data_IF_351140772511
#
_entry.id   IF_351140772511
#
_cell.length_a   1.000
_cell.length_b   1.000
_cell.length_c   1.000
_cell.angle_alpha   90.00
_cell.angle_beta   90.00
_cell.angle_gamma   90.00
#
_symmetry.space_group_name_H-M   'P 1'
#
loop_
_entity.id
_entity.type
_entity.pdbx_description
1 polymer ?
#
# COMPACT_ATOMS: atom_id res chain seq x y z
N UNK A 1 -59.87 -2.07 -0.95
CA UNK A 1 -58.94 -2.80 -0.78
C UNK A 1 -58.39 -2.43 -2.13
N UNK A 2 -57.07 -2.12 -2.22
CA UNK A 2 -55.94 -2.92 -1.65
C UNK A 2 -54.48 -2.04 -0.84
N UNK A 3 -54.08 -2.29 -0.46
CA UNK A 3 -52.77 -2.07 0.12
C UNK A 3 -51.75 -2.77 0.49
N UNK A 4 -50.59 -2.23 -0.86
CA UNK A 4 -49.25 -2.73 -1.23
C UNK A 4 -48.20 -2.48 -0.23
N UNK A 5 -47.76 -3.70 0.76
CA UNK A 5 -46.77 -3.82 1.90
C UNK A 5 -45.67 -4.03 0.89
N UNK A 6 -44.66 -2.77 1.82
CA UNK A 6 -42.84 -2.62 1.31
C UNK A 6 -42.50 -4.20 1.88
N UNK A 7 -42.03 -5.01 1.17
CA UNK A 7 -40.85 -6.12 1.54
C UNK A 7 -39.41 -5.37 1.59
N UNK A 8 -38.76 -5.00 2.73
CA UNK A 8 -37.43 -4.84 2.36
C UNK A 8 -36.40 -6.05 2.34
N UNK A 9 -35.60 -6.03 0.75
CA UNK A 9 -34.93 -7.42 1.09
C UNK A 9 -33.67 -6.89 1.41
N UNK A 10 -33.36 -8.14 2.01
CA UNK A 10 -32.18 -8.13 3.04
C UNK A 10 -30.79 -8.25 1.82
N UNK A 11 -30.08 -7.59 2.03
CA UNK A 11 -28.65 -7.48 1.20
C UNK A 11 -27.99 -9.22 1.20
N UNK A 12 -27.29 -9.61 0.13
CA UNK A 12 -26.76 -10.76 0.42
C UNK A 12 -25.75 -10.94 0.93
N UNK A 13 -25.35 -12.13 1.48
CA UNK A 13 -24.37 -12.27 1.86
C UNK A 13 -23.43 -12.66 0.89
N UNK A 14 -22.01 -11.46 1.10
CA UNK A 14 -21.02 -12.32 0.03
C UNK A 14 -20.11 -13.04 0.38
N UNK A 15 -20.73 -14.39 0.01
CA UNK A 15 -20.14 -15.76 0.06
C UNK A 15 -19.09 -15.84 -0.62
N UNK A 16 -17.48 -16.05 0.26
CA UNK A 16 -16.26 -16.13 0.45
C UNK A 16 -16.05 -17.44 -0.88
N UNK A 17 -16.44 -17.58 -1.97
CA UNK A 17 -16.60 -18.84 -2.95
C UNK A 17 -15.41 -18.47 -4.00
N UNK A 18 -15.17 -17.85 -4.38
CA UNK A 18 -14.48 -17.68 -5.83
C UNK A 18 -12.79 -17.61 -5.73
N UNK A 19 -12.01 -17.52 -4.26
CA UNK A 19 -11.01 -17.41 -3.80
C UNK A 19 -9.85 -18.75 -3.18
N UNK A 20 -10.88 -19.69 -3.39
CA UNK A 20 -10.78 -20.79 -3.35
C UNK A 20 -9.98 -21.87 -4.42
N UNK A 21 -9.02 -21.33 -5.18
CA UNK A 21 -8.51 -21.84 -6.30
C UNK A 21 -6.54 -21.88 -5.98
N UNK A 22 -6.14 -21.34 -5.09
CA UNK A 22 -4.86 -21.16 -4.94
C UNK A 22 -4.93 -21.71 -3.16
N UNK A 23 -3.99 -23.20 -2.99
CA UNK A 23 -4.03 -23.88 -1.94
C UNK A 23 -3.50 -23.06 -0.58
N UNK A 24 -4.59 -22.93 -0.11
CA UNK A 24 -4.26 -23.00 1.39
C UNK A 24 -3.96 -21.51 2.13
N UNK A 25 -2.64 -21.10 1.32
CA UNK A 25 -2.36 -19.78 2.01
C UNK A 25 -2.89 -18.26 1.33
N UNK A 26 -3.58 -17.35 2.99
CA UNK A 26 -4.16 -16.49 2.57
C UNK A 26 -3.15 -15.18 1.67
N UNK A 27 -3.78 -14.41 0.83
CA UNK A 27 -3.12 -14.36 -0.68
C UNK A 27 -2.65 -12.47 -0.13
N UNK A 28 -2.70 -12.29 1.04
CA UNK A 28 -2.29 -10.80 1.83
C UNK A 28 -1.05 -11.37 2.76
N UNK A 29 -1.22 -12.50 3.01
CA UNK A 29 0.05 -12.46 3.99
C UNK A 29 1.36 -12.23 3.88
N UNK A 30 1.65 -11.55 2.60
CA UNK A 30 3.03 -10.48 2.76
C UNK A 30 2.65 -9.11 3.14
N UNK A 31 1.59 -8.79 3.09
CA UNK A 31 0.92 -7.43 3.41
C UNK A 31 1.90 -7.59 5.49
N UNK A 32 1.69 -8.69 5.54
CA UNK A 32 2.59 -7.95 7.09
C UNK A 32 4.23 -8.08 6.85
N UNK A 33 4.79 -8.26 6.28
CA UNK A 33 6.35 -7.72 5.85
C UNK A 33 6.59 -6.43 5.85
N UNK A 34 5.54 -5.61 5.26
CA UNK A 34 5.69 -3.68 5.32
C UNK A 34 4.90 -3.26 6.00
N UNK A 35 5.41 -2.08 6.33
CA UNK A 35 4.85 -0.95 7.04
C UNK A 35 3.73 -0.15 6.17
N UNK A 36 2.34 -0.36 6.80
CA UNK A 36 1.35 0.44 5.94
C UNK A 36 1.03 1.79 6.13
N UNK A 37 1.44 2.59 5.14
CA UNK A 37 0.52 4.23 5.99
C UNK A 37 -0.37 4.41 4.58
N UNK A 38 -1.55 4.97 4.69
CA UNK A 38 -2.54 5.31 4.27
C UNK A 38 -2.50 7.17 4.31
N UNK A 39 -2.20 7.97 3.13
CA UNK A 39 -2.76 9.32 3.00
C UNK A 39 -3.66 9.69 2.61
N UNK A 40 -4.65 10.20 2.84
CA UNK A 40 -5.65 10.61 2.56
C UNK A 40 -6.36 12.17 1.75
N UNK A 41 -6.24 11.97 1.10
CA UNK A 41 -6.81 13.48 0.12
C UNK A 41 -7.82 14.19 0.63
N UNK A 42 -7.74 14.63 1.73
CA UNK A 42 -8.94 15.93 2.37
C UNK A 42 -9.13 16.66 1.99
N UNK A 43 -8.54 17.24 0.43
CA UNK A 43 -9.23 18.74 -0.17
C UNK A 43 -10.13 18.88 -0.21
N UNK A 44 -10.65 20.42 -0.66
CA UNK A 44 -11.92 20.81 -1.12
C UNK A 44 -12.41 20.03 -2.02
N UNK A 45 -11.49 19.67 -3.10
CA UNK A 45 -11.87 18.69 -4.51
C UNK A 45 -12.85 17.34 -3.91
N UNK A 46 -12.62 16.88 -3.02
CA UNK A 46 -13.41 15.57 -2.87
C UNK A 46 -14.25 15.71 -2.07
N UNK A 47 -14.53 16.90 -1.92
CA UNK A 47 -16.40 17.01 -1.38
C UNK A 47 -17.12 16.30 -2.06
N UNK A 48 -18.08 15.66 -1.73
CA UNK A 48 -19.17 14.93 -2.20
C UNK A 48 -18.83 13.15 -2.81
N UNK A 49 -18.91 13.31 -4.16
CA UNK A 49 -18.68 12.01 -5.01
C UNK A 49 -17.48 11.34 -4.42
N UNK A 50 -16.30 11.99 -4.39
CA UNK A 50 -14.93 11.46 -4.60
C UNK A 50 -14.94 11.09 -2.68
N UNK A 51 -15.28 11.62 -1.72
CA UNK A 51 -15.48 11.58 -0.67
C UNK A 51 -16.08 10.25 -0.37
N UNK A 52 -17.11 9.65 -0.69
CA UNK A 52 -17.66 8.89 -0.58
C UNK A 52 -17.30 7.50 -1.40
N UNK A 53 -16.69 7.68 -1.87
CA UNK A 53 -15.71 6.79 -2.83
C UNK A 53 -14.70 6.19 -2.15
N UNK A 54 -13.61 7.26 -1.27
CA UNK A 54 -12.70 6.74 -0.59
C UNK A 54 -13.42 5.90 0.95
N UNK A 55 -14.50 6.55 1.21
CA UNK A 55 -15.16 5.79 2.70
C UNK A 55 -15.29 4.50 2.12
N UNK A 56 -15.94 4.11 0.98
CA UNK A 56 -15.78 2.83 0.23
C UNK A 56 -14.33 2.29 0.11
N UNK A 57 -13.54 2.53 -0.43
CA UNK A 57 -12.29 1.95 -0.59
C UNK A 57 -11.43 1.58 0.69
N UNK A 58 -11.83 2.75 2.13
CA UNK A 58 -11.11 2.39 3.18
C UNK A 58 -11.76 1.29 3.34
N UNK A 59 -13.60 0.91 3.57
CA UNK A 59 -14.31 -0.08 4.02
C UNK A 59 -13.14 -1.29 3.44
N UNK A 60 -12.98 -1.42 2.50
CA UNK A 60 -12.57 -2.64 1.77
C UNK A 60 -11.07 -2.81 2.10
N UNK A 61 -10.28 -1.89 1.88
CA UNK A 61 -8.83 -1.65 2.14
C UNK A 61 -8.29 -2.12 3.64
N UNK A 62 -8.72 -1.21 4.83
CA UNK A 62 -8.52 -1.70 5.90
C UNK A 62 -8.68 -2.55 6.37
N UNK A 63 -9.77 -3.01 6.49
CA UNK A 63 -9.66 -4.74 7.27
C UNK A 63 -8.67 -5.70 6.75
N UNK A 64 -8.23 -5.57 5.07
CA UNK A 64 -7.15 -6.20 4.44
C UNK A 64 -5.79 -5.88 5.73
N UNK A 65 -5.45 -4.54 5.59
CA UNK A 65 -3.79 -4.17 5.48
C UNK A 65 -3.95 -4.11 7.31
N UNK A 66 -4.93 -3.54 7.89
CA UNK A 66 -5.17 -4.02 9.99
C UNK A 66 -4.81 -5.60 10.13
N UNK A 67 -5.47 -6.63 9.36
CA UNK A 67 -5.35 -7.83 9.97
C UNK A 67 -3.84 -8.50 9.87
N UNK A 68 -2.85 -7.65 8.64
CA UNK A 68 -1.86 -8.61 8.70
C UNK A 68 -0.80 -7.40 8.90
N UNK A 69 -0.91 -6.35 9.04
CA UNK A 69 -0.02 -5.50 9.96
C UNK A 69 0.26 -5.73 11.56
N UNK A 70 1.10 -6.40 12.13
CA UNK A 70 1.08 -6.59 13.62
C UNK A 70 1.32 -5.64 14.62
N UNK A 71 2.16 -4.12 14.16
CA UNK A 71 2.26 -3.10 14.47
C UNK A 71 1.23 -2.30 14.25
N UNK A 72 0.64 -2.41 13.35
CA UNK A 72 -0.86 -1.58 12.32
C UNK A 72 0.04 -0.67 11.92
N UNK A 73 -1.19 -0.07 10.79
CA UNK A 73 -1.28 0.51 10.16
C UNK A 73 -0.95 2.36 10.47
N UNK A 74 -0.33 3.23 9.82
CA UNK A 74 -0.47 4.63 9.81
C UNK A 74 -1.57 5.09 9.17
N UNK A 75 -2.04 6.22 9.15
CA UNK A 75 -3.38 7.11 8.75
C UNK A 75 -3.12 8.61 8.88
N UNK A 76 -2.37 9.40 8.00
CA UNK A 76 -2.22 10.93 7.48
C UNK A 76 -3.50 11.23 6.38
N UNK A 77 -3.10 12.64 6.81
CA UNK A 77 -4.57 13.13 5.83
C UNK A 77 -3.76 14.33 5.11
N UNK A 78 -4.20 14.64 3.84
CA UNK A 78 -3.29 16.14 3.15
C UNK A 78 -3.25 17.43 4.04
N UNK A 79 -4.81 17.89 4.57
CA UNK A 79 -4.56 19.05 5.16
C UNK A 79 -4.88 18.65 6.81
N UNK A 80 -5.61 17.35 7.05
CA UNK A 80 -5.65 17.64 8.69
C UNK A 80 -4.85 17.06 9.09
N UNK A 81 -4.47 17.60 10.19
CA UNK A 81 -3.39 17.46 11.37
C UNK A 81 -3.65 16.76 12.55
N UNK A 82 -3.23 15.39 13.04
CA UNK A 82 -3.15 15.28 14.09
C UNK A 82 -2.31 15.62 15.31
N UNK A 83 -2.93 15.79 16.21
CA UNK A 83 -1.93 16.12 17.75
C UNK A 83 -0.83 15.22 17.55
N UNK A 84 -0.60 14.05 17.25
CA UNK A 84 0.43 13.25 17.03
C UNK A 84 1.91 14.10 16.91
N UNK A 85 3.13 14.44 17.65
CA UNK A 85 3.96 14.96 17.40
C UNK A 85 4.68 14.14 16.37
N UNK A 86 4.73 13.16 16.27
CA UNK A 86 5.88 12.05 15.55
C UNK A 86 7.27 11.79 16.37
N UNK A 87 7.86 11.03 15.83
CA UNK A 87 9.32 10.43 16.30
C UNK A 87 10.30 10.40 15.07
N UNK A 88 11.03 11.52 14.67
CA UNK A 88 11.54 11.07 13.59
C UNK A 88 12.97 9.91 14.03
N UNK A 89 13.07 10.12 15.31
CA UNK A 89 14.23 8.41 15.25
C UNK A 89 13.68 7.47 15.19
N UNK A 90 12.40 6.91 15.04
CA UNK A 90 11.17 5.79 15.01
C UNK A 90 10.91 6.11 13.38
N UNK A 91 11.31 7.05 12.35
CA UNK A 91 10.82 7.12 11.36
C UNK A 91 9.43 7.56 11.25
N UNK A 92 9.32 8.21 11.94
CA UNK A 92 7.78 8.36 11.89
C UNK A 92 7.50 9.64 11.90
N UNK A 93 6.71 10.33 11.17
CA UNK A 93 5.98 12.07 10.68
C UNK A 93 5.25 12.76 11.62
N UNK A 94 5.02 13.97 11.77
CA UNK A 94 4.18 13.94 12.81
C UNK A 94 2.70 14.46 12.32
N UNK A 95 1.63 14.47 13.11
CA UNK A 95 0.53 15.15 12.22
C UNK A 95 -0.34 14.00 11.78
N UNK A 96 0.07 12.78 12.14
CA UNK A 96 -0.67 11.48 11.49
C UNK A 96 -1.74 10.58 12.60
N UNK A 97 -2.03 9.92 12.13
CA UNK A 97 -2.67 8.46 13.57
C UNK A 97 -1.68 6.92 13.51
N UNK A 98 -1.22 6.58 14.30
CA UNK A 98 -0.29 6.01 14.40
C UNK A 98 -0.68 4.50 14.77
N UNK A 99 -0.21 3.30 14.10
CA UNK A 99 -0.29 2.09 14.52
C UNK A 99 -2.18 1.34 14.99
N UNK A 100 -2.76 2.08 13.98
CA UNK A 100 -4.17 1.71 14.07
C UNK A 100 -4.14 -0.04 13.56
N UNK A 101 -4.63 -1.01 14.81
CA UNK A 101 -4.68 -2.44 14.15
C UNK A 101 -6.23 -2.79 13.95
N UNK A 102 -7.42 -1.85 14.13
CA UNK A 102 -8.49 -2.16 13.75
C UNK A 102 -8.78 -1.22 12.74
N UNK A 103 -9.66 -2.22 11.89
CA UNK A 103 -10.44 -1.36 10.11
C UNK A 103 -11.35 -0.34 11.17
N UNK A 104 -12.35 -0.74 12.16
CA UNK A 104 -12.97 0.36 12.76
C UNK A 104 -12.33 2.00 13.08
N UNK A 105 -11.10 1.47 13.40
CA UNK A 105 -10.84 2.87 14.38
C UNK A 105 -10.50 3.53 13.37
N UNK A 106 -9.83 3.09 11.89
CA UNK A 106 -9.80 3.98 10.50
C UNK A 106 -10.93 4.72 9.44
N UNK A 107 -12.06 3.89 9.92
CA UNK A 107 -13.48 4.21 9.77
C UNK A 107 -13.94 6.05 10.77
N UNK A 108 -13.71 5.53 12.11
CA UNK A 108 -13.81 6.73 12.94
C UNK A 108 -13.00 8.08 12.96
N UNK A 109 -11.84 7.80 12.34
CA UNK A 109 -10.72 9.10 12.30
C UNK A 109 -11.43 9.65 10.78
N UNK A 110 -11.95 8.54 9.55
CA UNK A 110 -11.97 9.01 8.12
C UNK A 110 -13.59 9.70 8.79
N UNK A 111 -14.22 9.49 9.33
CA UNK A 111 -15.46 10.16 9.42
C UNK A 111 -15.71 11.57 10.60
N UNK A 112 -14.73 11.76 10.87
CA UNK A 112 -14.21 12.83 11.75
C UNK A 112 -13.55 13.99 11.32
N UNK A 113 -12.99 14.03 9.85
CA UNK A 113 -12.19 14.79 9.37
C UNK A 113 -13.27 14.96 7.76
N UNK A 114 -13.05 16.37 7.49
CA UNK A 114 -13.90 17.11 6.48
C UNK A 114 -12.95 17.65 5.29
N UNK A 115 -13.73 17.50 4.29
CA UNK A 115 -13.11 18.11 3.23
C UNK A 115 -12.26 19.11 3.21
N UNK A 116 -11.33 19.91 3.13
CA UNK A 116 -11.12 21.10 2.93
C UNK A 116 -10.13 21.44 2.69
N UNK A 117 -9.56 22.57 1.95
CA UNK A 117 -7.52 23.28 1.36
C UNK A 117 -7.35 22.50 0.55
N UNK A 118 -6.33 22.94 -0.23
CA UNK A 118 -5.83 22.34 -1.12
C UNK A 118 -5.21 20.83 -0.89
N UNK A 119 -4.45 20.35 -2.64
CA UNK A 119 -3.84 18.95 -2.58
C UNK A 119 -2.48 19.02 -2.60
N UNK A 120 -1.72 19.47 -1.28
CA UNK A 120 -0.23 19.33 -1.23
C UNK A 120 0.31 18.33 -1.06
N UNK A 121 0.16 17.53 -1.95
CA UNK A 121 0.59 15.97 -1.88
C UNK A 121 2.11 15.73 -2.08
N UNK A 122 2.75 16.58 -2.62
CA UNK A 122 4.49 16.53 -2.62
C UNK A 122 4.61 16.76 -0.72
N UNK A 123 4.05 17.76 -0.53
CA UNK A 123 4.58 18.31 0.32
C UNK A 123 4.25 17.82 1.52
N UNK A 124 3.29 16.46 1.91
CA UNK A 124 3.14 15.52 2.48
C UNK A 124 3.50 14.50 2.64
N UNK A 125 3.88 13.86 1.07
CA UNK A 125 4.90 12.72 0.89
C UNK A 125 6.22 12.98 1.79
N UNK A 126 6.56 13.94 1.14
CA UNK A 126 8.05 14.72 1.90
C UNK A 126 7.99 14.45 3.12
N UNK A 127 6.89 14.72 3.77
CA UNK A 127 6.64 14.69 5.52
C UNK A 127 6.83 13.77 5.67
N UNK A 128 6.41 12.51 5.14
CA UNK A 128 5.86 11.08 5.80
C UNK A 128 7.90 10.83 5.30
N UNK A 129 7.76 10.21 4.21
CA UNK A 129 9.14 9.77 3.52
C UNK A 129 10.54 10.54 4.24
N UNK A 130 10.24 11.54 4.77
CA UNK A 130 11.65 12.06 5.03
C UNK A 130 12.37 11.64 6.35
N UNK A 131 11.52 11.46 7.70
CA UNK A 131 11.81 10.76 8.79
C UNK A 131 12.00 9.25 8.26
N UNK A 132 11.20 8.45 7.13
CA UNK A 132 11.52 7.00 7.44
C UNK A 132 12.62 6.73 6.54
N UNK A 133 13.34 7.40 5.84
CA UNK A 133 14.70 7.70 4.94
C UNK A 133 15.24 7.55 6.06
N UNK A 134 15.26 9.09 7.04
CA UNK A 134 16.70 8.86 7.83
C UNK A 134 16.96 7.76 8.94
N UNK A 135 15.68 7.23 9.43
CA UNK A 135 15.73 6.27 10.01
C UNK A 135 16.72 5.34 9.45
N UNK A 136 15.65 4.46 8.08
CA UNK A 136 16.59 3.74 7.17
C UNK A 136 17.91 3.97 6.97
N UNK A 137 18.45 5.11 6.68
CA UNK A 137 20.14 5.51 6.63
C UNK A 137 20.62 5.38 7.93
N UNK A 138 19.74 5.27 9.36
CA UNK A 138 20.55 4.84 10.45
C UNK A 138 20.75 3.49 10.80
N UNK A 139 19.62 2.57 10.24
CA UNK A 139 19.63 1.55 10.33
C UNK A 139 20.46 0.52 9.76
N UNK A 140 20.43 0.96 8.43
CA UNK A 140 21.67 0.49 7.33
C UNK A 140 23.07 0.48 7.74
N UNK A 141 22.92 2.05 8.93
CA UNK A 141 24.50 2.27 9.06
C UNK A 141 24.80 1.32 10.11
N UNK A 142 24.40 1.04 10.90
CA UNK A 142 23.88 -0.10 12.29
C UNK A 142 23.84 -1.27 12.22
N UNK A 143 23.59 -1.57 10.54
CA UNK A 143 23.44 -2.76 10.15
C UNK A 143 22.10 -3.62 10.62
N UNK A 144 21.39 -2.83 10.97
CA UNK A 144 19.84 -3.32 11.34
C UNK A 144 19.23 -3.36 10.19
N UNK A 145 17.91 -3.70 10.23
CA UNK A 145 16.86 -4.23 9.14
C UNK A 145 15.56 -3.22 9.67
N UNK A 146 15.25 -2.77 8.46
CA UNK A 146 13.99 -2.23 8.64
C UNK A 146 13.09 -2.50 7.47
N UNK A 147 11.66 -2.49 8.13
CA UNK A 147 10.51 -3.13 7.35
C UNK A 147 10.45 -2.03 6.36
N UNK A 148 10.23 -3.18 4.73
CA UNK A 148 9.81 -1.56 3.73
C UNK A 148 8.33 -0.77 4.05
N UNK A 149 8.55 -0.09 3.58
CA UNK A 149 7.24 1.11 3.46
C UNK A 149 5.98 1.04 2.24
N UNK A 150 4.99 0.76 2.33
CA UNK A 150 3.99 1.09 1.56
C UNK A 150 3.34 1.65 1.75
N UNK A 151 3.34 2.82 1.10
CA UNK A 151 2.73 4.34 1.41
C UNK A 151 1.39 4.22 0.22
N UNK A 152 0.32 4.12 0.49
CA UNK A 152 -1.22 3.98 -0.15
C UNK A 152 -1.95 5.79 0.06
N UNK A 153 -1.68 6.22 -1.41
CA UNK A 153 -2.41 7.54 -1.20
C UNK A 153 -3.43 7.71 -1.90
N UNK A 154 -4.92 8.24 -1.53
CA UNK A 154 -6.22 8.20 -1.80
C UNK A 154 -6.31 9.15 -2.22
N UNK A 155 -6.62 9.65 -3.55
CA UNK A 155 -6.80 11.29 -3.92
C UNK A 155 -7.62 11.21 -5.41
N UNK A 156 -8.98 12.08 -5.37
CA UNK A 156 -9.71 12.58 -6.69
C UNK A 156 -8.53 13.50 -7.54
N UNK A 157 -7.81 13.67 -7.36
CA UNK A 157 -7.34 15.29 -8.31
C UNK A 157 -5.80 15.59 -8.47
N UNK A 158 -5.48 16.49 -9.16
CA UNK A 158 -3.92 16.91 -9.40
C UNK A 158 -3.55 17.65 -8.04
N UNK A 159 -2.39 17.16 -7.86
CA UNK A 159 -1.16 17.69 -6.53
C UNK A 159 -1.13 19.35 -6.97
N UNK A 160 -1.36 19.96 -6.28
CA UNK A 160 -0.89 21.42 -5.79
C UNK A 160 0.35 22.27 -5.85
N UNK A 161 1.01 21.10 -5.61
CA UNK A 161 2.25 21.35 -5.36
C UNK A 161 3.42 20.01 -6.13
N UNK A 162 4.62 20.28 -6.02
CA UNK A 162 5.84 19.14 -7.04
C UNK A 162 5.94 17.99 -5.88
N UNK A 163 5.38 17.02 -6.65
CA UNK A 163 4.78 15.50 -6.31
C UNK A 163 6.36 14.95 -6.87
N UNK A 164 7.05 14.89 -8.16
CA UNK A 164 7.82 14.21 -8.90
C UNK A 164 9.10 14.88 -8.00
N UNK A 165 9.70 16.10 -7.54
CA UNK A 165 10.96 16.23 -7.47
C UNK A 165 10.99 15.43 -5.74
N UNK A 166 10.04 15.25 -5.20
CA UNK A 166 10.18 14.50 -3.67
C UNK A 166 9.93 13.41 -4.12
N UNK A 167 8.93 12.34 -5.27
CA UNK A 167 9.51 11.18 -5.35
C UNK A 167 11.05 11.01 -5.93
N UNK A 168 11.47 11.71 -6.57
CA UNK A 168 12.67 11.61 -7.68
C UNK A 168 13.86 11.58 -6.54
N UNK A 169 13.61 12.55 -4.88
CA UNK A 169 14.33 12.81 -4.27
C UNK A 169 14.82 11.90 -3.39
N UNK A 170 13.20 11.11 -2.92
CA UNK A 170 13.61 9.69 -2.45
C UNK A 170 14.35 8.68 -2.81
N UNK A 171 13.94 8.53 -4.59
CA UNK A 171 14.55 7.15 -4.75
C UNK A 171 16.06 7.47 -5.48
N UNK A 172 16.57 8.64 -5.19
CA UNK A 172 17.92 8.99 -5.68
C UNK A 172 18.60 8.77 -4.13
N UNK A 173 17.75 8.89 -3.30
CA UNK A 173 18.33 8.71 -1.60
C UNK A 173 18.79 7.18 -1.40
N UNK A 174 17.50 6.45 -2.27
CA UNK A 174 17.59 5.01 -1.89
C UNK A 174 18.47 4.22 -2.20
N UNK A 175 18.80 4.89 -3.71
CA UNK A 175 19.63 4.14 -4.52
C UNK A 175 20.91 4.17 -3.95
N UNK A 176 21.59 6.04 -3.87
CA UNK A 176 22.50 5.92 -2.79
C UNK A 176 22.75 5.21 -1.40
N UNK A 177 21.84 4.67 -0.69
CA UNK A 177 21.77 3.85 0.38
C UNK A 177 21.80 2.37 -0.39
N UNK A 178 22.08 1.89 -1.55
CA UNK A 178 22.05 0.81 -1.82
C UNK A 178 20.82 0.03 -1.37
N UNK A 179 19.47 0.95 -1.06
CA UNK A 179 18.33 0.28 -0.20
C UNK A 179 17.65 -1.05 -1.03
N UNK A 180 17.69 -2.60 -0.65
CA UNK A 180 16.51 -3.37 -1.56
C UNK A 180 15.60 -2.75 -2.63
N UNK A 181 15.21 -2.65 -3.90
CA UNK A 181 14.39 -2.14 -4.88
C UNK A 181 12.68 -1.92 -4.15
N UNK A 182 12.40 -2.57 -3.29
CA UNK A 182 10.91 -3.09 -2.63
C UNK A 182 10.95 -2.04 -1.29
N UNK A 183 12.01 -1.12 -0.94
CA UNK A 183 11.88 -0.57 0.29
C UNK A 183 11.25 0.37 0.58
N UNK A 184 10.23 1.25 -0.33
CA UNK A 184 9.85 2.13 -0.60
C UNK A 184 8.81 1.46 -1.41
N UNK A 185 7.67 1.52 -1.63
CA UNK A 185 6.27 1.73 -2.75
C UNK A 185 5.48 3.25 -2.46
N UNK A 186 5.42 4.03 -3.26
CA UNK A 186 4.47 4.86 -3.66
C UNK A 186 2.68 4.46 -4.36
N UNK A 187 1.77 4.02 -4.03
CA UNK A 187 0.68 3.45 -4.68
C UNK A 187 -0.30 4.92 -4.65
N UNK A 188 -0.41 5.57 -5.75
CA UNK A 188 -1.39 6.36 -6.31
C UNK A 188 -3.07 5.71 -6.50
N UNK A 189 -3.38 5.67 -5.85
CA UNK A 189 -5.12 5.27 -6.12
C UNK A 189 -5.97 6.36 -6.14
N UNK A 190 -6.53 6.35 -7.29
CA UNK A 190 -6.90 7.70 -8.08
C UNK A 190 -8.84 7.53 -7.99
N UNK A 191 -9.55 8.24 -6.92
CA UNK A 191 -11.17 8.07 -6.83
C UNK A 191 -11.40 9.20 -7.79
N UNK A 192 -12.57 8.99 -8.29
CA UNK A 192 -13.74 9.97 -8.53
C UNK A 192 -13.22 9.51 -10.51
N UNK A 193 -13.14 9.97 -11.78
CA UNK A 193 -13.46 10.44 -12.83
C UNK A 193 -12.80 11.61 -13.65
N UNK A 194 -11.69 12.61 -13.12
CA UNK A 194 -11.42 13.51 -13.42
C UNK A 194 -9.93 13.12 -14.32
N UNK A 195 -10.07 13.37 -15.64
CA UNK A 195 -8.96 13.11 -17.04
C UNK A 195 -8.10 13.60 -16.17
N UNK A 196 -7.86 15.01 -16.30
CA UNK A 196 -6.32 15.79 -15.61
C UNK A 196 -5.43 15.11 -14.29
N UNK A 197 -6.24 14.18 -13.62
CA UNK A 197 -6.03 14.03 -12.58
C UNK A 197 -5.41 12.29 -12.68
N UNK A 198 -5.85 11.69 -13.79
CA UNK A 198 -5.10 10.34 -14.37
C UNK A 198 -4.40 10.83 -15.12
N UNK A 199 -4.50 11.49 -15.90
CA UNK A 199 -3.07 12.41 -16.81
C UNK A 199 -1.66 12.47 -15.76
N UNK A 200 -2.16 13.02 -14.81
CA UNK A 200 -1.16 13.68 -14.29
C UNK A 200 -0.35 12.34 -13.31
N UNK A 201 -0.89 11.59 -12.77
CA UNK A 201 -0.48 10.38 -12.47
C UNK A 201 0.13 9.51 -13.31
N UNK A 202 -0.31 9.10 -14.20
CA UNK A 202 0.48 8.42 -15.55
C UNK A 202 1.27 8.69 -15.50
N UNK A 203 1.65 10.27 -15.88
CA UNK A 203 3.12 11.02 -16.25
C UNK A 203 4.29 10.86 -14.95
N UNK A 204 3.83 10.49 -13.46
CA UNK A 204 4.24 10.40 -12.16
C UNK A 204 5.03 8.76 -12.36
N UNK A 205 3.88 8.00 -12.87
CA UNK A 205 4.55 6.60 -12.97
C UNK A 205 5.46 6.33 -13.80
N UNK A 206 5.21 7.10 -15.40
CA UNK A 206 5.77 6.34 -16.64
C UNK A 206 7.17 7.62 -16.37
N UNK A 207 6.84 8.67 -15.87
CA UNK A 207 7.89 10.04 -16.25
C UNK A 207 9.55 9.72 -15.46
N UNK A 208 9.19 9.91 -13.94
CA UNK A 208 10.45 9.37 -12.74
C UNK A 208 11.69 8.72 -13.81
N UNK A 209 11.12 7.68 -14.41
CA UNK A 209 13.11 7.21 -14.61
C UNK A 209 13.31 7.92 -16.26
N UNK A 210 12.14 8.55 -16.59
CA UNK A 210 12.80 9.22 -17.76
C UNK A 210 13.50 10.77 -17.52
N UNK A 211 13.51 11.00 -16.65
CA UNK A 211 14.00 12.59 -16.29
C UNK A 211 15.07 12.57 -15.67
N UNK A 212 16.18 11.15 -15.65
CA UNK A 212 17.70 11.30 -15.22
C UNK A 212 18.60 10.64 -16.35
N UNK A 213 19.82 11.30 -16.68
CA UNK A 213 20.32 10.39 -17.42
C UNK A 213 21.11 9.32 -16.32
N UNK A 214 20.98 7.69 -17.32
CA UNK A 214 20.99 6.61 -16.26
C UNK A 214 19.74 5.68 -15.34
N UNK A 215 18.54 6.81 -15.65
CA UNK A 215 17.82 5.92 -14.79
C UNK A 215 17.71 6.30 -13.11
N UNK A 216 16.77 5.97 -13.00
CA UNK A 216 16.35 6.18 -11.09
C UNK A 216 15.14 4.76 -10.99
N UNK A 217 15.49 4.41 -9.72
CA UNK A 217 14.58 3.29 -9.36
C UNK A 217 12.99 3.79 -9.31
N UNK A 218 11.93 2.47 -10.04
CA UNK A 218 10.69 2.81 -9.82
C UNK A 218 10.30 2.19 -8.28
N UNK A 219 9.12 3.36 -7.60
CA UNK A 219 9.03 3.22 -6.58
C UNK A 219 7.67 4.07 -6.68
N UNK A 220 7.00 4.31 -7.55
CA UNK A 220 5.67 4.36 -8.23
C UNK A 220 4.54 3.51 -8.71
N UNK A 221 3.33 3.09 -8.40
CA UNK A 221 2.74 2.81 -8.78
C UNK A 221 1.03 3.58 -8.94
N UNK A 222 0.26 3.38 -10.24
CA UNK A 222 -0.89 3.87 -10.34
C UNK A 222 -2.16 2.97 -10.29
N UNK A 223 -3.28 3.47 -9.86
CA UNK A 223 -4.15 2.46 -10.10
C UNK A 223 -5.82 3.50 -10.08
N UNK A 224 -6.63 3.24 -10.76
CA UNK A 224 -7.94 3.82 -10.88
C UNK A 224 -8.98 3.07 -10.07
N UNK A 225 -9.25 3.81 -8.94
CA UNK A 225 -10.85 3.58 -8.22
C UNK A 225 -11.74 3.24 -9.38
N UNK A 226 -12.41 2.31 -9.20
CA UNK A 226 -13.69 1.96 -10.56
C UNK A 226 -14.81 1.90 -9.87
N UNK A 227 -15.26 2.64 -8.47
CA UNK A 227 -16.60 2.79 -8.14
C UNK A 227 -16.92 1.52 -7.34
N UNK A 228 -16.71 0.39 -7.78
CA UNK A 228 -17.42 -0.68 -7.10
C UNK A 228 -18.54 -1.14 -8.55
N UNK A 229 -18.39 -0.37 -9.32
CA UNK A 229 -19.24 -0.54 -10.79
C UNK A 229 -19.24 -1.61 -11.11
N UNK A 230 -20.15 -1.99 -11.50
CA UNK A 230 -20.50 -3.81 -12.30
C UNK A 230 -19.99 -3.81 -12.90
N UNK A 231 -18.57 -4.56 -13.62
CA UNK A 231 -18.77 -5.28 -14.70
C UNK A 231 -20.16 -5.58 -15.05
N UNK A 232 -20.05 -5.62 -16.66
CA UNK A 232 -21.37 -6.14 -17.36
C UNK A 232 -22.20 -6.78 -16.63
N UNK A 233 -21.94 -8.11 -16.12
CA UNK A 233 -22.28 -9.42 -15.46
C UNK A 233 -22.80 -8.59 -14.00
N UNK A 234 -23.07 -7.77 -13.53
CA UNK A 234 -23.84 -7.39 -12.56
C UNK A 234 -23.04 -7.61 -10.79
N UNK A 235 -21.73 -8.01 -11.45
CA UNK A 235 -20.94 -8.10 -9.97
C UNK A 235 -20.40 -6.67 -9.55
N UNK A 236 -20.65 -6.46 -7.99
CA UNK A 236 -19.71 -5.29 -6.97
C UNK A 236 -18.62 -5.68 -7.17
N UNK A 237 -17.83 -5.05 -7.41
CA UNK A 237 -16.02 -5.37 -6.83
C UNK A 237 -15.26 -4.64 -7.74
N UNK A 238 -14.44 -3.96 -6.87
CA UNK A 238 -12.68 -4.35 -7.15
C UNK A 238 -13.13 -6.20 -7.03
N UNK A 239 -12.70 -6.94 -7.99
CA UNK A 239 -11.92 -7.80 -7.37
C UNK A 239 -11.04 -8.21 -6.59
N UNK A 240 -10.72 -9.53 -5.73
CA UNK A 240 -9.69 -9.56 -4.53
C UNK A 240 -8.33 -9.30 -5.57
N UNK A 241 -8.32 -9.68 -6.96
CA UNK A 241 -7.19 -8.87 -7.88
C UNK A 241 -6.95 -7.59 -8.01
N UNK A 242 -8.32 -6.81 -7.91
CA UNK A 242 -8.20 -4.96 -8.17
C UNK A 242 -7.53 -4.55 -6.54
N UNK A 243 -8.14 -5.47 -5.36
CA UNK A 243 -7.80 -4.95 -3.92
C UNK A 243 -6.12 -5.59 -4.03
N UNK A 244 -5.43 -6.41 -4.33
CA UNK A 244 -4.23 -6.72 -4.71
C UNK A 244 -3.21 -6.17 -5.23
N UNK A 245 -3.59 -5.56 -6.31
CA UNK A 245 -2.90 -4.69 -7.32
C UNK A 245 -2.82 -2.99 -6.66
N UNK A 246 -4.52 -2.54 -5.42
CA UNK A 246 -4.20 -1.35 -5.39
C UNK A 246 -3.68 -1.60 -3.69
N UNK A 247 -2.88 -2.46 -2.86
CA UNK A 247 -2.55 -2.07 -1.92
C UNK A 247 -1.08 -3.23 -2.38
N UNK A 248 -0.72 -3.54 -3.53
CA UNK A 248 0.83 -4.06 -4.00
C UNK A 248 1.32 -4.00 -4.87
N UNK A 249 1.06 -2.91 -5.56
CA UNK A 249 1.72 -2.37 -6.77
C UNK A 249 1.48 -3.66 -8.02
N UNK A 250 1.72 -3.33 -9.38
CA UNK A 250 1.53 -4.06 -11.15
C UNK A 250 2.17 -4.62 -11.20
N UNK A 251 3.27 -4.77 -10.21
CA UNK A 251 4.25 -5.80 -10.01
C UNK A 251 4.38 -6.89 -10.16
N UNK A 252 3.37 -7.54 -9.51
CA UNK A 252 3.07 -8.78 -8.73
C UNK A 252 2.05 -9.38 -9.45
N UNK A 253 0.76 -8.70 -10.14
CA UNK A 253 -0.56 -9.36 -10.54
C UNK A 253 -0.80 -9.54 -11.89
N UNK A 254 0.79 -9.51 -12.89
CA UNK A 254 0.36 -9.18 -14.00
C UNK A 254 1.38 -10.46 -14.48
N UNK A 255 2.12 -10.74 -14.33
CA UNK A 255 3.20 -12.12 -14.95
C UNK A 255 2.60 -13.04 -14.76
N UNK A 256 2.06 -14.20 -15.62
CA UNK A 256 1.88 -15.93 -15.43
C UNK A 256 3.47 -16.09 -15.26
N UNK A 257 3.24 -16.74 -14.16
CA UNK A 257 4.78 -17.38 -13.44
C UNK A 257 5.21 -18.25 -14.99
N UNK A 258 6.36 -17.58 -15.95
CA UNK A 258 6.59 -17.98 -16.87
C UNK A 258 7.74 -18.74 -16.46
N UNK A 259 8.13 -20.06 -16.55
CA UNK A 259 8.66 -21.21 -16.17
C UNK A 259 10.56 -21.07 -17.10
N UNK A 260 10.41 -19.58 -17.31
CA UNK A 260 12.05 -19.91 -18.15
C UNK A 260 13.07 -18.92 -17.17
N UNK A 261 13.34 -19.33 -16.29
CA UNK A 261 15.08 -19.35 -15.81
C UNK A 261 15.35 -20.65 -14.50
N UNK A 262 15.01 -21.56 -14.96
CA UNK A 262 15.34 -22.47 -14.16
C UNK A 262 16.79 -22.91 -14.90
N UNK A 263 18.09 -23.34 -14.08
CA UNK A 263 19.79 -23.71 -14.44
C UNK A 263 19.62 -25.20 -13.55
N UNK A 264 19.64 -25.82 -14.09
CA UNK A 264 19.57 -27.46 -13.68
C UNK A 264 20.62 -27.40 -12.90
N UNK A 265 20.71 -27.71 -11.23
CA UNK A 265 22.05 -28.54 -10.66
C UNK A 265 22.04 -30.26 -11.40
N UNK A 266 22.90 -30.41 -11.74
CA UNK A 266 23.70 -31.73 -12.49
C UNK A 266 23.52 -32.53 -11.09
N UNK A 267 23.84 -32.11 -9.97
CA UNK A 267 24.36 -32.97 -9.28
C UNK A 267 23.17 -33.44 -8.01
N UNK A 268 21.72 -32.68 -7.82
CA UNK A 268 20.58 -33.09 -7.00
C UNK A 268 19.38 -32.94 -7.07
N UNK A 269 18.99 -32.75 -9.07
CA UNK A 269 17.60 -33.45 -9.20
C UNK A 269 16.42 -32.74 -9.01
N UNK A 270 16.82 -31.63 -8.09
CA UNK A 270 15.57 -30.92 -7.57
C UNK A 270 15.62 -29.26 -8.03
N UNK A 271 14.52 -28.78 -8.56
CA UNK A 271 14.59 -27.17 -8.61
C UNK A 271 14.36 -26.40 -7.19
N UNK A 272 15.18 -25.33 -7.32
CA UNK A 272 15.70 -24.23 -5.89
C UNK A 272 15.01 -22.84 -7.03
N UNK A 273 14.54 -22.19 -6.03
CA UNK A 273 14.19 -21.18 -6.38
C UNK A 273 15.30 -20.49 -5.72
N UNK A 274 15.89 -19.11 -6.05
CA UNK A 274 16.77 -18.39 -5.15
C UNK A 274 15.79 -17.02 -4.24
N UNK A 275 14.73 -17.47 -4.29
CA UNK A 275 13.80 -17.02 -2.89
C UNK A 275 14.30 -18.01 -2.08
N UNK A 276 14.41 -19.24 -2.67
CA UNK A 276 14.44 -20.34 -1.27
C UNK A 276 15.28 -20.44 -0.42
N UNK A 277 17.01 -20.41 -1.43
CA UNK A 277 18.02 -19.77 -0.75
C UNK A 277 18.09 -18.29 0.41
N UNK A 278 17.85 -17.41 -0.04
CA UNK A 278 17.02 -16.02 0.69
C UNK A 278 16.25 -16.29 2.05
N UNK A 279 15.81 -17.40 2.09
CA UNK A 279 14.52 -17.94 3.19
C UNK A 279 15.41 -19.17 3.84
N UNK A 280 15.93 -19.39 3.46
CA UNK A 280 17.19 -20.54 4.46
C UNK A 280 18.05 -20.56 4.63
N UNK A 281 18.70 -19.34 4.63
CA UNK A 281 19.96 -17.95 4.88
C UNK A 281 19.25 -17.35 6.03
N UNK A 282 18.26 -16.58 5.87
CA UNK A 282 17.89 -16.37 7.12
C UNK A 282 17.42 -17.33 8.36
N UNK A 283 16.88 -18.48 7.89
CA UNK A 283 16.73 -19.36 8.89
C UNK A 283 17.88 -19.69 9.81
N UNK A 284 18.94 -19.92 8.95
CA UNK A 284 20.36 -20.19 9.47
C UNK A 284 20.55 -19.50 10.66
N UNK A 285 20.29 -18.33 11.36
CA UNK A 285 21.34 -17.58 11.75
C UNK A 285 20.90 -17.84 13.63
N UNK A 286 22.15 -18.26 14.41
CA UNK A 286 22.26 -19.07 16.22
C UNK A 286 21.37 -18.72 16.61
N UNK A 287 20.67 -17.46 16.34
CA UNK A 287 19.75 -16.33 17.70
C UNK A 287 18.49 -17.00 17.68
N UNK A 288 18.13 -17.82 15.98
CA UNK A 288 16.52 -18.13 16.45
C UNK A 288 16.39 -19.43 16.53
N UNK A 289 17.70 -20.23 16.41
CA UNK A 289 17.65 -21.91 16.81
C UNK A 289 17.40 -21.89 18.44
N UNK A 290 17.66 -21.09 19.39
CA UNK A 290 17.33 -20.75 20.50
C UNK A 290 15.85 -20.72 20.53
N UNK A 291 14.94 -20.39 20.45
CA UNK A 291 13.58 -20.11 20.63
C UNK A 291 12.98 -21.15 20.14
N UNK A 292 12.95 -22.16 19.45
CA UNK A 292 12.57 -23.33 19.16
C UNK A 292 12.58 -24.26 20.14
N UNK A 293 13.62 -24.40 20.49
CA UNK A 293 14.15 -25.78 21.70
C UNK A 293 13.42 -25.51 23.16
N UNK A 294 12.83 -24.50 23.73
CA UNK A 294 12.53 -24.38 24.82
C UNK A 294 10.61 -24.08 24.50
N UNK A 295 10.05 -24.68 23.38
CA UNK A 295 8.93 -24.88 23.63
C UNK A 295 8.65 -26.28 23.58
N UNK A 296 9.59 -27.14 23.51
CA UNK A 296 9.46 -29.08 23.79
C UNK A 296 9.69 -28.77 24.84
N UNK A 297 9.21 -28.94 26.09
CA UNK A 297 9.87 -29.85 26.60
C UNK A 297 8.76 -29.58 27.92
#
# INVERSE_FOLDING_TARGET
MQTSQFTASVPPEITTSTLAAHGGEDPYSFLGTFDTVLLIDDSGSMAGRSWREVGQAISTIAPIVTKHDSDGIDVYFMNHISSHAGSTSEGVAAGGYRGIKRAATVHEIFERVRPQGGTPTGTRLHTILKPYLARLESEMAARGEMKPLNLIVLTDGVPSDDVESVLLSAAKKLDKLEAPPFQVGVQFFQVGNEDGAKEALEELDDGLSELVEGGVRDIVDTVTWTGGRSLPDGGVGLSGDGILKAVLGSGQSSKPFSNRNVSRDPLRGRYVCLADEMYERQSAHPIISRLLLTSAK
#
